data_IF_548733600463
#
_entry.id   IF_548733600463
#
_cell.length_a   1.000
_cell.length_b   1.000
_cell.length_c   1.000
_cell.angle_alpha   90.00
_cell.angle_beta   90.00
_cell.angle_gamma   90.00
#
_symmetry.space_group_name_H-M   'P 1'
#
loop_
_entity.id
_entity.type
_entity.pdbx_description
1 polymer ?
#
# COMPACT_ATOMS: atom_id res chain seq x y z
N UNK A 1 39.87 5.99 31.63
CA UNK A 1 39.19 4.94 31.85
C UNK A 1 37.67 4.87 32.36
N UNK A 2 36.75 4.60 32.15
CA UNK A 2 36.23 4.49 30.64
C UNK A 2 35.01 5.05 30.46
N UNK A 3 35.28 5.79 29.14
CA UNK A 3 33.82 6.50 28.01
C UNK A 3 34.00 5.08 26.98
N UNK A 4 32.58 4.73 27.58
CA UNK A 4 32.12 3.75 26.28
C UNK A 4 30.47 2.76 27.03
N UNK A 5 30.17 3.81 26.73
CA UNK A 5 28.26 3.05 26.93
C UNK A 5 27.55 3.98 25.76
N UNK A 6 27.89 3.81 24.32
CA UNK A 6 27.51 4.84 23.41
C UNK A 6 26.88 4.25 22.27
N UNK A 7 26.73 2.96 21.76
CA UNK A 7 26.44 1.95 20.38
C UNK A 7 25.13 1.67 20.83
N UNK A 8 24.40 1.54 21.57
CA UNK A 8 23.20 0.86 21.89
C UNK A 8 22.09 1.73 21.03
N UNK A 9 22.05 3.00 22.10
CA UNK A 9 21.20 3.92 22.17
C UNK A 9 21.11 4.51 20.38
N UNK A 10 21.98 4.06 19.70
CA UNK A 10 22.04 5.08 18.66
C UNK A 10 20.89 4.35 17.59
N UNK A 11 21.06 2.51 17.37
CA UNK A 11 20.96 1.82 16.53
C UNK A 11 19.32 1.94 17.37
N UNK A 12 18.63 1.91 18.47
CA UNK A 12 17.17 1.87 19.06
C UNK A 12 16.80 3.54 18.41
N UNK A 13 17.07 4.48 18.76
CA UNK A 13 16.69 5.29 18.10
C UNK A 13 16.56 5.24 16.42
N UNK A 14 17.10 4.49 15.80
CA UNK A 14 17.17 4.50 14.05
C UNK A 14 15.98 3.89 14.08
N UNK A 15 15.64 2.35 14.59
CA UNK A 15 14.24 1.81 14.90
C UNK A 15 13.31 2.84 15.35
N UNK A 16 13.11 2.78 16.34
CA UNK A 16 12.04 3.98 16.49
C UNK A 16 11.35 4.69 15.26
N UNK A 17 12.20 5.62 14.47
CA UNK A 17 12.32 6.38 13.35
C UNK A 17 11.67 5.49 12.24
N UNK A 18 11.91 4.36 12.50
CA UNK A 18 11.51 3.46 11.40
C UNK A 18 9.51 2.93 11.35
N UNK A 19 9.43 3.05 12.71
CA UNK A 19 7.93 2.76 12.90
C UNK A 19 7.26 3.83 13.54
N UNK A 20 7.72 4.89 13.83
CA UNK A 20 7.01 6.25 13.85
C UNK A 20 6.99 6.96 12.38
N UNK A 21 7.74 6.53 11.87
CA UNK A 21 7.65 7.29 10.54
C UNK A 21 6.42 7.30 9.40
N UNK A 22 5.55 9.11 9.89
CA UNK A 22 5.09 9.16 9.35
C UNK A 22 4.42 8.89 7.53
N UNK A 23 4.06 8.36 7.46
CA UNK A 23 4.15 8.05 5.73
C UNK A 23 3.24 8.80 4.77
N UNK A 24 2.25 9.51 4.96
CA UNK A 24 1.69 10.88 4.84
C UNK A 24 1.02 11.34 5.60
N UNK A 25 0.47 13.16 5.75
CA UNK A 25 -0.39 13.70 6.64
C UNK A 25 -1.35 13.09 6.46
N UNK A 26 -2.04 11.85 5.93
CA UNK A 26 -3.45 11.35 5.59
C UNK A 26 -3.55 10.41 6.79
N UNK A 27 -2.64 9.28 6.95
CA UNK A 27 -2.27 8.26 7.82
C UNK A 27 -1.82 8.71 8.99
N UNK A 28 -2.03 7.72 10.09
CA UNK A 28 -1.53 8.21 11.19
C UNK A 28 -0.34 7.11 11.21
N UNK A 29 0.56 7.15 12.16
CA UNK A 29 1.67 6.06 12.25
C UNK A 29 1.31 4.77 13.43
N UNK A 30 2.16 4.13 14.08
CA UNK A 30 1.93 3.30 14.96
C UNK A 30 1.65 3.86 16.49
N UNK A 31 2.68 5.07 16.84
CA UNK A 31 2.40 5.35 17.61
C UNK A 31 1.48 6.28 17.66
N UNK A 32 1.26 6.99 16.78
CA UNK A 32 -0.34 7.83 17.10
C UNK A 32 -1.36 7.45 16.88
N UNK A 33 -1.40 5.65 16.80
CA UNK A 33 -2.43 5.15 17.63
C UNK A 33 -2.42 4.58 18.77
N UNK A 34 -0.95 4.13 19.09
CA UNK A 34 -1.48 3.69 20.79
C UNK A 34 -2.00 4.94 21.24
N UNK A 35 -1.43 6.31 20.81
CA UNK A 35 -1.61 7.49 21.68
C UNK A 35 -3.38 7.50 21.68
N UNK A 36 -3.89 7.21 20.43
CA UNK A 36 -5.34 7.04 20.10
C UNK A 36 -6.15 6.74 21.02
N UNK A 37 -5.36 5.38 21.19
CA UNK A 37 -5.91 4.49 22.39
C UNK A 37 -5.80 4.47 23.63
N UNK A 38 -4.74 5.04 24.29
CA UNK A 38 -5.18 5.68 25.64
C UNK A 38 -5.60 6.84 25.71
N UNK A 39 -5.77 7.72 25.12
CA UNK A 39 -6.81 8.75 24.51
C UNK A 39 -8.15 8.78 25.45
N UNK A 40 -8.48 7.60 24.73
CA UNK A 40 -9.69 6.60 24.41
C UNK A 40 -10.19 5.79 25.55
N UNK A 41 -9.46 5.64 26.14
CA UNK A 41 -9.19 4.72 27.15
C UNK A 41 -9.49 5.22 28.33
N UNK A 42 -8.58 6.63 28.54
CA UNK A 42 -9.18 8.04 29.40
C UNK A 42 -10.16 8.98 29.37
N UNK A 43 -11.17 8.18 28.44
CA UNK A 43 -12.84 8.15 28.16
C UNK A 43 -12.95 9.82 26.92
N UNK A 44 -11.72 10.46 26.69
CA UNK A 44 -11.95 11.71 26.21
C UNK A 44 -13.05 11.57 24.64
N UNK A 45 -13.57 12.60 24.17
CA UNK A 45 -14.25 12.26 22.78
C UNK A 45 -13.21 12.82 21.81
N UNK A 46 -13.35 12.59 20.39
CA UNK A 46 -12.98 12.62 19.37
C UNK A 46 -12.45 13.82 19.37
N UNK A 47 -13.19 14.72 19.78
CA UNK A 47 -13.16 16.62 19.44
C UNK A 47 -11.72 16.76 20.49
N UNK A 48 -11.92 16.43 22.05
CA UNK A 48 -10.88 16.57 22.89
C UNK A 48 -9.71 15.80 22.33
N UNK A 49 -9.94 14.84 21.53
CA UNK A 49 -8.26 14.10 21.31
C UNK A 49 -8.01 14.22 19.51
N UNK A 50 -8.41 15.39 19.18
CA UNK A 50 -7.93 15.64 17.67
C UNK A 50 -6.84 16.87 17.95
N UNK A 51 -7.02 18.36 18.91
CA UNK A 51 -5.75 19.25 19.35
C UNK A 51 -4.76 18.31 20.46
N UNK A 52 -5.09 17.56 20.84
CA UNK A 52 -4.00 16.72 21.53
C UNK A 52 -2.93 16.40 20.93
N UNK A 53 -3.64 15.19 19.72
CA UNK A 53 -2.84 14.55 18.85
C UNK A 53 -2.10 15.72 17.17
N UNK A 54 -2.59 17.14 17.50
CA UNK A 54 -2.21 18.08 16.26
C UNK A 54 -2.93 17.37 15.06
N UNK A 55 -4.20 16.44 15.17
CA UNK A 55 -5.04 15.89 13.95
C UNK A 55 -6.27 16.54 14.04
N UNK A 56 -6.58 16.59 12.64
CA UNK A 56 -8.32 16.75 12.17
C UNK A 56 -8.90 16.18 13.12
N UNK A 57 -10.24 16.16 13.28
CA UNK A 57 -11.74 15.37 14.09
C UNK A 57 -11.62 14.44 12.97
N UNK A 58 -11.68 14.47 11.89
CA UNK A 58 -12.39 14.05 10.65
C UNK A 58 -10.91 12.29 10.28
N UNK A 59 -10.27 12.76 10.50
CA UNK A 59 -9.01 11.68 10.66
C UNK A 59 -9.50 10.63 11.69
N UNK A 60 -8.90 11.31 12.84
CA UNK A 60 -9.56 10.00 13.50
C UNK A 60 -10.67 9.20 14.17
N UNK A 61 -11.65 10.39 13.42
CA UNK A 61 -13.34 9.17 13.26
C UNK A 61 -12.88 8.10 12.01
N UNK A 62 -12.38 8.73 10.62
CA UNK A 62 -12.17 7.80 9.71
C UNK A 62 -10.99 6.72 10.70
N UNK A 63 -10.17 6.92 10.66
CA UNK A 63 -9.12 5.90 11.81
C UNK A 63 -10.13 5.05 12.41
N UNK A 64 -10.81 5.24 13.34
CA UNK A 64 -11.56 4.52 13.94
C UNK A 64 -12.68 3.49 13.32
N UNK A 65 -13.64 4.30 12.84
CA UNK A 65 -14.28 3.77 11.89
C UNK A 65 -13.92 2.50 10.64
N UNK A 66 -12.75 3.23 10.39
CA UNK A 66 -12.50 1.95 9.53
C UNK A 66 -11.66 0.58 9.64
N UNK A 67 -10.82 0.73 11.09
CA UNK A 67 -10.43 -0.22 11.95
C UNK A 67 -10.68 -1.03 12.61
N UNK A 68 -11.42 -0.51 13.46
CA UNK A 68 -12.05 -1.11 14.26
C UNK A 68 -13.26 -1.95 14.09
N UNK A 69 -12.11 -3.25 14.60
CA UNK A 69 -12.78 -5.09 13.55
C UNK A 69 -13.49 -5.50 14.40
N UNK A 70 -13.09 -5.80 15.89
CA UNK A 70 -13.90 -6.36 17.01
C UNK A 70 -13.61 -6.15 18.19
N UNK A 71 -14.56 -6.85 19.08
CA UNK A 71 -14.25 -6.68 20.26
C UNK A 71 -13.25 -7.00 20.88
N UNK A 72 -12.47 -6.55 21.77
CA UNK A 72 -12.82 -5.53 22.86
C UNK A 72 -13.02 -3.90 22.22
N UNK A 73 -12.25 -3.74 20.95
CA UNK A 73 -12.82 -2.16 20.56
C UNK A 73 -11.85 -1.99 19.96
N UNK A 74 -10.75 -0.42 20.00
CA UNK A 74 -9.74 -0.49 18.75
C UNK A 74 -8.47 -1.32 19.67
N UNK A 75 -8.15 -1.47 18.59
CA UNK A 75 -6.95 -2.27 18.67
C UNK A 75 -5.83 -1.91 17.78
N UNK A 76 -4.58 -0.97 18.45
CA UNK A 76 -3.55 -0.22 17.46
C UNK A 76 -2.55 -1.16 16.59
N UNK A 77 -2.22 -1.88 17.12
CA UNK A 77 -1.34 -3.20 15.94
C UNK A 77 -2.14 -3.12 15.09
N UNK A 78 -3.23 -3.89 15.11
CA UNK A 78 -4.16 -4.79 14.49
C UNK A 78 -4.71 -3.52 13.54
N UNK A 79 -5.02 -2.19 13.80
CA UNK A 79 -5.76 -1.01 12.67
C UNK A 79 -4.17 -0.61 11.95
N UNK A 80 -3.21 -0.77 12.21
CA UNK A 80 -1.78 -0.27 11.44
C UNK A 80 -1.86 -1.79 10.57
N UNK A 81 -1.99 -3.05 11.12
CA UNK A 81 -2.10 -4.21 10.06
C UNK A 81 -2.93 -3.83 8.86
N UNK A 82 -4.07 -3.83 9.41
CA UNK A 82 -5.16 -3.23 8.34
C UNK A 82 -4.98 -2.17 7.73
N UNK A 83 -4.63 -1.10 7.89
CA UNK A 83 -4.31 -0.08 7.59
C UNK A 83 -3.67 -0.06 6.19
N UNK A 84 -2.12 -0.33 6.55
CA UNK A 84 -1.44 -1.42 5.51
C UNK A 84 -2.14 -2.54 4.34
N UNK A 85 -2.19 -3.18 4.65
CA UNK A 85 -3.24 -4.05 3.70
C UNK A 85 -4.31 -3.24 2.92
N UNK A 86 -4.82 -2.68 3.30
CA UNK A 86 -5.86 -1.58 2.57
C UNK A 86 -4.91 -0.84 1.90
N UNK A 87 -3.86 -0.10 2.38
CA UNK A 87 -2.91 1.16 1.49
C UNK A 87 -2.44 0.12 -0.05
N UNK A 88 -2.38 -1.08 0.28
CA UNK A 88 -1.58 -2.05 -0.74
C UNK A 88 -2.34 -2.09 -1.68
N UNK A 89 -3.93 -2.11 -1.73
CA UNK A 89 -4.62 -2.27 -2.61
C UNK A 89 -3.95 -2.55 -4.20
N UNK A 90 -4.05 -3.06 -4.42
CA UNK A 90 -3.15 -3.76 -5.82
C UNK A 90 -4.31 -3.67 -6.86
N UNK A 91 -4.83 -2.94 -7.58
CA UNK A 91 -5.72 -3.23 -8.65
C UNK A 91 -5.21 -4.36 -9.68
N UNK A 92 -6.14 -5.13 -9.75
CA UNK A 92 -5.81 -6.71 -10.69
C UNK A 92 -4.92 -5.53 -11.93
N UNK A 93 -3.74 -6.25 -12.07
CA UNK A 93 -3.34 -6.24 -13.47
C UNK A 93 -4.20 -5.85 -14.56
N UNK A 94 -4.21 -4.92 -15.86
CA UNK A 94 -5.36 -4.98 -16.74
C UNK A 94 -5.14 -6.23 -17.66
N UNK A 95 -3.96 -6.82 -17.66
CA UNK A 95 -3.69 -8.12 -18.40
C UNK A 95 -4.16 -9.66 -17.55
N UNK A 96 -4.05 -9.29 -16.14
CA UNK A 96 -4.90 -10.51 -14.99
C UNK A 96 -6.24 -10.28 -15.31
N UNK A 97 -7.05 -9.05 -15.59
CA UNK A 97 -8.18 -8.90 -15.34
C UNK A 97 -9.11 -9.54 -17.09
N UNK A 98 -8.35 -9.23 -17.93
CA UNK A 98 -8.62 -9.66 -19.41
C UNK A 98 -8.12 -10.41 -19.88
N UNK A 99 -8.60 -11.87 -19.81
CA UNK A 99 -7.70 -13.07 -20.36
C UNK A 99 -7.66 -12.81 -21.90
N UNK A 100 -8.10 -12.00 -22.99
CA UNK A 100 -7.94 -11.44 -24.05
C UNK A 100 -6.80 -10.94 -24.40
N UNK A 101 -6.50 -9.59 -24.01
CA UNK A 101 -5.65 -8.99 -23.96
C UNK A 101 -4.86 -9.68 -23.64
N UNK A 102 -3.99 -10.44 -22.69
CA UNK A 102 -3.08 -11.19 -22.37
C UNK A 102 -3.00 -12.24 -23.20
N UNK A 103 -3.66 -13.01 -24.19
CA UNK A 103 -3.18 -13.69 -25.11
C UNK A 103 -2.84 -13.16 -26.24
N UNK A 104 -3.49 -12.34 -26.78
CA UNK A 104 -2.68 -11.21 -27.98
C UNK A 104 -1.37 -10.39 -27.24
N UNK A 105 -1.23 -10.11 -26.49
CA UNK A 105 0.05 -9.56 -25.83
C UNK A 105 1.29 -10.62 -25.86
N UNK A 106 0.64 -11.85 -25.22
CA UNK A 106 1.76 -12.93 -24.99
C UNK A 106 2.12 -13.51 -26.71
N UNK A 107 0.96 -13.32 -27.50
CA UNK A 107 1.42 -14.17 -28.83
C UNK A 107 2.32 -13.08 -29.81
N UNK A 108 2.09 -11.80 -29.36
CA UNK A 108 2.53 -10.60 -30.00
C UNK A 108 4.62 -11.11 -29.09
N UNK A 109 4.35 -11.08 -28.35
CA UNK A 109 5.58 -11.28 -27.60
C UNK A 109 6.71 -12.10 -27.99
N UNK A 110 5.77 -13.53 -28.10
CA UNK A 110 6.49 -14.63 -28.65
C UNK A 110 7.10 -14.27 -30.15
N UNK A 111 6.28 -13.44 -30.68
CA UNK A 111 6.83 -13.08 -32.09
C UNK A 111 7.84 -12.18 -32.32
N UNK A 112 8.50 -11.71 -31.02
CA UNK A 112 9.53 -10.81 -30.77
C UNK A 112 9.03 -9.26 -30.93
N UNK A 113 7.47 -8.82 -30.99
CA UNK A 113 7.36 -7.20 -30.89
C UNK A 113 7.43 -6.84 -29.75
N UNK A 114 8.28 -5.37 -29.30
CA UNK A 114 8.31 -4.64 -28.98
C UNK A 114 7.09 -4.21 -28.10
N UNK A 115 7.13 -3.97 -26.95
CA UNK A 115 5.86 -3.28 -25.61
C UNK A 115 5.48 -1.88 -26.50
N UNK A 116 6.21 -1.64 -27.32
CA UNK A 116 5.57 -0.11 -27.95
C UNK A 116 5.03 -0.51 -29.24
N UNK A 117 5.05 -1.40 -29.99
CA UNK A 117 5.01 -1.92 -31.00
C UNK A 117 3.45 -2.71 -31.21
N UNK A 118 3.23 -3.14 -29.83
CA UNK A 118 1.83 -4.00 -29.30
C UNK A 118 0.98 -2.65 -28.92
N UNK A 119 1.41 -2.03 -28.30
CA UNK A 119 0.67 -1.09 -27.71
C UNK A 119 -0.08 -0.05 -28.81
N UNK A 120 0.82 0.00 -29.69
CA UNK A 120 0.31 0.95 -31.09
C UNK A 120 -0.31 -0.02 -31.62
N UNK A 121 -0.46 -1.45 -31.96
CA UNK A 121 -1.02 -2.23 -32.84
C UNK A 121 -2.22 -2.45 -31.93
N UNK A 122 -2.12 -2.77 -31.32
CA UNK A 122 -3.43 -2.49 -30.14
C UNK A 122 -4.87 -1.85 -30.60
N UNK A 123 -4.39 -0.28 -30.68
CA UNK A 123 -5.25 0.50 -30.89
C UNK A 123 -6.10 0.26 -32.56
N UNK A 124 -5.14 -0.44 -33.59
CA UNK A 124 -5.32 -0.57 -35.16
C UNK A 124 -6.48 -2.05 -35.43
N UNK A 125 -5.50 -3.08 -34.02
CA UNK A 125 -6.42 -4.13 -34.30
C UNK A 125 -7.87 -4.28 -33.77
N UNK A 126 -7.92 -3.17 -32.55
CA UNK A 126 -9.29 -3.25 -31.75
C UNK A 126 -9.84 -1.84 -31.67
N UNK A 127 -9.97 -0.98 -32.77
CA UNK A 127 -10.81 0.25 -32.40
C UNK A 127 -12.01 0.73 -31.43
N UNK A 128 -12.91 0.02 -31.73
CA UNK A 128 -14.12 -0.05 -30.82
C UNK A 128 -14.16 -0.76 -29.57
N UNK A 129 -12.53 -1.45 -28.99
CA UNK A 129 -12.80 -1.88 -27.93
C UNK A 129 -12.06 -1.39 -26.97
N UNK A 130 -11.82 -0.52 -25.82
CA UNK A 130 -11.16 0.37 -25.18
C UNK A 130 -10.54 -0.31 -24.01
N UNK A 131 -11.26 -2.13 -23.58
CA UNK A 131 -10.97 -3.01 -22.83
C UNK A 131 -9.46 -3.31 -23.17
N UNK A 132 -9.17 -3.06 -24.78
CA UNK A 132 -8.02 -3.69 -25.28
C UNK A 132 -6.42 -3.07 -25.14
N UNK A 133 -6.78 -1.73 -24.80
CA UNK A 133 -5.98 -0.91 -24.78
C UNK A 133 -5.05 -1.36 -23.62
N UNK A 134 -3.77 -1.06 -24.12
CA UNK A 134 -2.80 -1.51 -22.96
C UNK A 134 -1.78 0.02 -23.19
N UNK A 135 -1.26 0.25 -22.70
CA UNK A 135 0.06 1.21 -22.66
C UNK A 135 1.39 0.06 -22.55
N UNK A 136 2.93 0.63 -22.86
CA UNK A 136 3.79 0.05 -22.72
C UNK A 136 4.03 -0.42 -22.15
N UNK A 137 4.14 0.70 -20.97
CA UNK A 137 3.96 0.22 -18.94
C UNK A 137 3.38 -0.50 -18.19
N UNK A 138 2.26 -1.12 -18.92
CA UNK A 138 1.02 -2.04 -18.81
C UNK A 138 2.05 -3.57 -19.19
N UNK A 139 1.83 -3.66 -20.18
CA UNK A 139 2.91 -4.63 -20.80
C UNK A 139 3.87 -5.16 -19.91
N UNK A 140 4.70 -4.13 -19.63
CA UNK A 140 6.20 -4.85 -18.95
C UNK A 140 5.52 -5.24 -17.55
N UNK A 141 4.74 -4.73 -16.92
CA UNK A 141 4.64 -4.85 -15.50
C UNK A 141 3.82 -6.04 -15.69
N UNK A 142 2.52 -6.42 -16.26
CA UNK A 142 2.13 -7.13 -16.58
C UNK A 142 2.89 -8.47 -16.99
N UNK A 143 3.66 -8.35 -17.71
CA UNK A 143 4.79 -9.33 -18.05
C UNK A 143 5.51 -9.97 -16.67
N UNK A 144 5.95 -9.14 -16.18
CA UNK A 144 7.07 -9.44 -14.95
C UNK A 144 6.14 -9.89 -13.95
N UNK A 145 5.00 -9.63 -13.87
CA UNK A 145 3.32 -10.33 -12.74
C UNK A 145 3.32 -11.64 -13.02
N UNK A 146 3.13 -11.77 -14.44
CA UNK A 146 2.69 -13.05 -15.11
C UNK A 146 4.02 -14.50 -14.75
N UNK A 147 4.78 -14.08 -15.01
CA UNK A 147 6.17 -14.91 -15.00
C UNK A 147 6.11 -15.89 -13.71
N UNK A 148 6.07 -16.65 -13.52
CA UNK A 148 5.81 -17.59 -12.31
C UNK A 148 7.64 -17.10 -11.67
N UNK A 149 7.89 -17.32 -10.18
CA UNK A 149 9.05 -17.11 -9.70
C UNK A 149 9.98 -18.63 -9.78
N UNK A 150 11.07 -18.43 -10.83
CA UNK A 150 11.58 -19.44 -10.73
C UNK A 150 12.07 -19.95 -9.44
N UNK A 151 11.52 -20.84 -8.89
CA UNK A 151 12.12 -21.79 -7.95
C UNK A 151 13.91 -22.15 -8.44
N UNK A 152 14.59 -21.72 -7.89
CA UNK A 152 15.98 -21.88 -8.08
C UNK A 152 16.24 -23.71 -7.16
N UNK A 153 16.32 -24.37 -7.54
CA UNK A 153 16.62 -25.74 -7.03
C UNK A 153 18.26 -26.25 -7.67
#
# INVERSE_FOLDING_TARGET
MCQNEEPARSAEASFLNVVEKLIHPRYLSLLEREQLQDLRRAGLSIRAIAPQMRRAPSTISRELKRNTISVPGYMPHTAHRLSVKHRARPRQAKMVANAELRSYIQGKLAKRWSPQQISHRLVKDFPTTPEMRASTETIYQGNLRARPRRSHT
#
